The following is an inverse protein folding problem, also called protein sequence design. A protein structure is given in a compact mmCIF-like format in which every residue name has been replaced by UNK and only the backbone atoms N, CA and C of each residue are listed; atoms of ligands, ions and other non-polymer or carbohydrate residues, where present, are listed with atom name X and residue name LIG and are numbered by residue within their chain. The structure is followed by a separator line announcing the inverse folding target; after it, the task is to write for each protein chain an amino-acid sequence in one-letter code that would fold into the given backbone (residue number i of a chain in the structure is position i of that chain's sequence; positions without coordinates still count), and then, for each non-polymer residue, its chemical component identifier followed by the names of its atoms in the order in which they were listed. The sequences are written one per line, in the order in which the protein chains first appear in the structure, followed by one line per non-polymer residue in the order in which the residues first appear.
data_IF_903968880076
#
_entry.id   IF_903968880076
#
_cell.length_a   1.000
_cell.length_b   1.000
_cell.length_c   1.000
_cell.angle_alpha   90.00
_cell.angle_beta   90.00
_cell.angle_gamma   90.00
#
_symmetry.space_group_name_H-M   'P 1'
#
loop_
_entity.id
_entity.type
_entity.pdbx_description
1 polymer ?
#
# COMPACT_ATOMS: atom_id res chain seq x y z
N UNK A 1 64.26 -51.38 22.31
CA UNK A 1 63.61 -51.67 23.35
C UNK A 1 62.49 -50.93 22.97
N UNK A 2 61.70 -50.76 21.90
CA UNK A 2 60.34 -50.21 21.26
C UNK A 2 59.44 -50.63 21.72
N UNK A 3 58.74 -48.88 21.71
CA UNK A 3 57.22 -49.01 22.03
C UNK A 3 56.37 -48.41 21.48
N UNK A 4 55.68 -49.35 20.87
CA UNK A 4 54.42 -48.99 20.65
C UNK A 4 53.29 -47.81 20.42
N UNK A 5 52.64 -48.16 19.46
CA UNK A 5 51.61 -47.54 18.39
C UNK A 5 50.37 -47.28 19.53
N UNK A 6 49.55 -46.41 19.73
CA UNK A 6 48.37 -46.08 19.99
C UNK A 6 47.61 -45.05 18.94
N UNK A 7 46.79 -45.23 17.89
CA UNK A 7 45.88 -44.48 16.70
C UNK A 7 44.78 -43.44 17.93
N UNK A 8 44.30 -42.47 18.05
CA UNK A 8 43.29 -42.19 17.99
C UNK A 8 42.98 -40.53 16.69
N UNK A 9 42.61 -41.30 15.65
CA UNK A 9 40.71 -40.96 15.16
C UNK A 9 40.45 -39.16 15.70
N UNK A 10 40.83 -38.19 14.63
CA UNK A 10 40.24 -36.79 14.46
C UNK A 10 39.25 -36.88 13.70
N UNK A 11 37.71 -37.51 13.70
CA UNK A 11 36.72 -37.81 13.42
C UNK A 11 36.14 -35.85 12.69
N UNK A 12 36.59 -35.81 11.58
CA UNK A 12 35.57 -34.56 10.61
C UNK A 12 34.58 -34.45 11.02
N UNK A 13 33.93 -33.24 11.55
CA UNK A 13 32.63 -32.68 11.81
C UNK A 13 32.36 -32.16 10.46
N UNK A 14 31.79 -32.68 9.89
CA UNK A 14 30.79 -32.07 8.29
C UNK A 14 29.46 -31.25 8.94
N UNK A 15 29.72 -29.92 8.26
CA UNK A 15 28.55 -28.80 8.29
C UNK A 15 26.99 -29.53 7.65
N UNK A 16 26.14 -29.40 8.34
CA UNK A 16 25.05 -29.75 7.73
C UNK A 16 24.46 -28.42 6.85
N UNK A 17 24.61 -28.42 5.70
CA UNK A 17 23.63 -28.10 4.85
C UNK A 17 21.93 -28.07 5.37
N UNK A 18 21.09 -27.36 5.36
CA UNK A 18 20.19 -27.05 5.37
C UNK A 18 19.18 -27.07 3.77
N UNK A 19 18.65 -27.54 2.57
CA UNK A 19 18.08 -27.79 1.82
C UNK A 19 17.21 -26.69 1.45
N UNK A 20 17.59 -25.82 0.14
CA UNK A 20 17.12 -24.78 -0.41
C UNK A 20 15.30 -25.11 -0.75
N UNK A 21 14.39 -24.44 -0.51
CA UNK A 21 13.37 -25.10 -1.24
C UNK A 21 13.15 -24.16 -2.63
N UNK A 22 13.17 -25.13 -3.57
CA UNK A 22 12.75 -24.90 -4.93
C UNK A 22 11.31 -24.22 -5.18
N UNK A 23 11.21 -22.70 -5.52
CA UNK A 23 10.39 -22.01 -6.08
C UNK A 23 10.72 -22.59 -7.56
N UNK A 24 9.10 -22.74 -8.04
CA UNK A 24 9.10 -22.97 -9.51
C UNK A 24 8.42 -21.82 -9.90
N UNK A 25 8.89 -21.27 -10.78
CA UNK A 25 7.59 -19.98 -11.45
C UNK A 25 7.91 -19.90 -12.61
N UNK A 26 6.35 -20.35 -13.29
CA UNK A 26 5.73 -20.37 -14.46
C UNK A 26 5.73 -19.54 -14.98
N UNK A 27 6.63 -19.01 -15.79
CA UNK A 27 6.41 -17.79 -16.87
C UNK A 27 5.42 -18.12 -18.03
N UNK A 28 3.90 -17.41 -17.86
CA UNK A 28 3.21 -17.39 -19.33
C UNK A 28 3.10 -16.49 -19.80
N UNK A 29 3.94 -16.30 -21.16
CA UNK A 29 3.70 -15.31 -22.03
C UNK A 29 2.67 -15.74 -23.28
N UNK A 30 1.66 -14.61 -23.13
CA UNK A 30 0.21 -14.75 -24.14
C UNK A 30 0.75 -13.48 -24.61
N UNK A 31 1.05 -13.96 -25.93
CA UNK A 31 1.16 -12.85 -27.26
C UNK A 31 -0.71 -12.42 -27.83
N UNK A 32 -0.82 -10.81 -27.17
CA UNK A 32 -2.19 -10.65 -27.95
C UNK A 32 -1.79 -9.72 -28.75
N UNK A 33 -1.74 -9.99 -30.12
CA UNK A 33 -1.65 -9.62 -31.39
C UNK A 33 -3.45 -8.23 -31.89
N UNK A 34 -2.80 -7.19 -31.87
CA UNK A 34 -3.98 -6.35 -31.49
C UNK A 34 -4.03 -5.84 -33.52
N UNK A 35 -5.16 -5.81 -34.09
CA UNK A 35 -5.32 -5.33 -35.34
C UNK A 35 -5.76 -3.84 -35.23
N UNK A 36 -5.36 -3.07 -35.32
CA UNK A 36 -6.56 -1.35 -35.73
C UNK A 36 -7.28 -1.37 -37.00
N UNK A 37 -8.56 -1.15 -36.74
CA UNK A 37 -8.56 -0.17 -37.87
C UNK A 37 -10.58 0.23 -37.17
N UNK A 38 -11.01 1.64 -36.85
CA UNK A 38 -10.73 2.63 -37.28
C UNK A 38 -12.00 3.04 -38.32
N UNK A 39 -12.86 4.03 -37.56
CA UNK A 39 -13.50 4.90 -37.68
C UNK A 39 -14.59 6.01 -37.22
N UNK A 40 -14.18 7.05 -36.90
CA UNK A 40 -15.28 8.16 -36.47
C UNK A 40 -16.34 8.34 -36.61
N UNK A 41 -16.92 9.27 -35.28
CA UNK A 41 -18.09 9.97 -34.77
C UNK A 41 -18.47 11.31 -35.37
N UNK A 42 -19.69 11.34 -36.20
CA UNK A 42 -20.08 12.60 -36.92
C UNK A 42 -20.76 13.31 -36.53
N UNK A 43 -20.65 14.81 -36.34
CA UNK A 43 -21.35 16.51 -35.28
C UNK A 43 -22.48 16.84 -35.49
N UNK A 44 -23.30 17.29 -34.48
CA UNK A 44 -24.13 18.16 -35.08
C UNK A 44 -24.59 18.83 -33.44
N UNK A 45 -24.01 20.32 -32.75
CA UNK A 45 -24.67 21.35 -33.25
C UNK A 45 -26.21 21.38 -33.08
N UNK A 46 -26.78 22.38 -32.44
CA UNK A 46 -26.69 23.42 -32.14
C UNK A 46 -27.44 23.96 -30.86
N UNK A 47 -27.06 25.28 -30.63
CA UNK A 47 -27.53 26.03 -29.48
C UNK A 47 -28.97 26.76 -29.44
N UNK A 48 -29.59 27.69 -28.34
CA UNK A 48 -29.78 27.98 -26.61
C UNK A 48 -30.79 28.54 -26.17
N UNK A 49 -30.67 29.07 -25.14
CA UNK A 49 -31.91 29.82 -24.38
C UNK A 49 -31.65 30.30 -22.88
N UNK A 50 -30.97 31.32 -22.65
CA UNK A 50 -31.29 32.55 -21.52
C UNK A 50 -32.07 32.44 -20.24
N UNK A 51 -31.05 33.04 -19.77
CA UNK A 51 -31.81 33.33 -17.85
C UNK A 51 -31.06 34.51 -17.24
N UNK A 52 -30.57 35.40 -17.10
CA UNK A 52 -30.11 36.80 -16.20
C UNK A 52 -31.23 36.93 -15.14
N UNK A 53 -30.61 37.41 -14.24
CA UNK A 53 -31.03 38.53 -13.57
C UNK A 53 -29.89 38.36 -11.95
N UNK A 54 -30.56 39.71 -11.49
CA UNK A 54 -29.14 40.12 -10.63
C UNK A 54 -28.94 40.55 -9.47
N UNK A 55 -28.24 41.32 -8.77
CA UNK A 55 -28.09 42.17 -7.37
C UNK A 55 -29.22 41.48 -6.14
N UNK A 56 -28.25 41.79 -4.91
CA UNK A 56 -27.70 42.95 -4.63
C UNK A 56 -27.38 42.53 -3.16
N UNK A 57 -26.21 43.53 -2.69
CA UNK A 57 -25.16 43.10 -1.21
C UNK A 57 -26.11 43.79 -0.20
N UNK A 58 -25.55 44.46 0.85
CA UNK A 58 -26.16 45.03 2.36
C UNK A 58 -26.77 44.21 3.59
N UNK A 59 -26.38 44.70 4.60
CA UNK A 59 -25.41 45.44 5.66
C UNK A 59 -25.24 45.61 7.07
N UNK A 60 -24.85 45.63 8.02
CA UNK A 60 -24.77 46.34 8.77
C UNK A 60 -25.11 45.19 10.56
N UNK A 61 -24.29 45.40 11.59
CA UNK A 61 -23.75 46.54 12.14
C UNK A 61 -22.99 45.72 13.27
N UNK A 62 -22.08 45.98 14.38
CA UNK A 62 -21.73 46.81 15.36
C UNK A 62 -22.43 46.59 16.72
N UNK A 63 -22.07 46.41 17.82
CA UNK A 63 -21.08 46.93 18.52
C UNK A 63 -20.76 46.17 20.14
N UNK A 64 -19.70 46.60 20.54
CA UNK A 64 -18.25 45.94 21.78
C UNK A 64 -19.20 46.61 23.08
N UNK A 65 -18.41 46.02 23.57
CA UNK A 65 -17.73 45.18 24.81
C UNK A 65 -18.21 44.92 26.38
N UNK A 66 -17.64 44.18 26.74
CA UNK A 66 -16.73 44.50 28.72
C UNK A 66 -16.71 42.96 29.01
N UNK A 67 -15.42 43.46 29.41
CA UNK A 67 -14.66 42.39 30.37
C UNK A 67 -14.61 43.12 31.97
N UNK A 68 -13.74 42.39 32.88
CA UNK A 68 -13.65 40.97 33.26
C UNK A 68 -14.25 41.12 34.91
N UNK A 69 -14.00 39.93 35.59
CA UNK A 69 -13.59 39.31 37.24
C UNK A 69 -13.89 38.12 37.46
N UNK A 70 -12.45 37.70 37.98
CA UNK A 70 -12.07 36.79 38.84
C UNK A 70 -12.26 37.10 40.39
N UNK A 71 -12.08 36.13 41.64
CA UNK A 71 -11.90 34.65 41.72
C UNK A 71 -12.21 33.73 42.83
N UNK A 72 -11.92 32.70 42.51
CA UNK A 72 -11.82 31.85 44.13
C UNK A 72 -13.01 30.52 44.36
N UNK A 73 -12.42 29.42 44.73
CA UNK A 73 -13.26 28.83 45.44
C UNK A 73 -12.39 27.52 45.26
N UNK A 74 -11.81 26.79 45.77
CA UNK A 74 -11.18 25.21 45.91
C UNK A 74 -11.97 23.88 46.27
N UNK A 75 -11.52 22.93 46.11
CA UNK A 75 -11.55 21.89 46.59
C UNK A 75 -12.86 20.81 46.08
N UNK A 76 -12.59 19.54 45.71
CA UNK A 76 -12.32 18.18 45.49
C UNK A 76 -14.32 17.60 45.11
N UNK A 77 -14.25 17.19 44.15
CA UNK A 77 -14.99 15.66 44.33
C UNK A 77 -14.12 14.97 43.11
N UNK A 78 -13.57 13.66 44.11
CA UNK A 78 -13.04 12.69 43.00
C UNK A 78 -14.21 11.83 42.40
N UNK A 79 -14.25 11.07 41.32
CA UNK A 79 -14.45 10.55 40.22
C UNK A 79 -13.92 10.25 38.77
N UNK A 80 -13.98 9.03 38.52
CA UNK A 80 -13.80 8.05 37.21
C UNK A 80 -13.13 9.06 35.84
N UNK A 81 -12.61 7.85 35.05
CA UNK A 81 -12.65 8.21 33.95
C UNK A 81 -11.35 8.67 32.82
N UNK A 82 -10.60 8.18 33.72
CA UNK A 82 -9.13 8.78 32.67
C UNK A 82 -9.16 7.33 31.92
N UNK A 83 -9.72 7.39 30.44
CA UNK A 83 -9.40 6.92 29.57
C UNK A 83 -8.92 7.89 28.65
N UNK A 84 -7.55 8.33 28.76
CA UNK A 84 -6.86 9.08 28.70
C UNK A 84 -6.56 8.14 27.34
N UNK A 85 -6.05 9.33 25.90
CA UNK A 85 -6.35 8.55 24.33
C UNK A 85 -4.61 7.56 24.57
N UNK A 86 -4.92 6.57 24.82
CA UNK A 86 -3.49 5.75 25.11
C UNK A 86 -3.33 5.16 23.51
N UNK A 87 -2.08 5.55 23.06
CA UNK A 87 -2.05 4.72 21.50
C UNK A 87 -1.80 3.14 22.52
N UNK A 88 -2.10 2.31 21.31
CA UNK A 88 -2.34 1.09 21.74
C UNK A 88 -0.65 0.49 21.46
N UNK A 89 -0.23 -0.41 22.66
CA UNK A 89 1.11 -0.68 22.41
C UNK A 89 1.11 -1.55 21.17
N UNK A 90 2.44 -1.85 19.93
CA UNK A 90 2.36 -2.29 18.83
C UNK A 90 3.46 -3.37 18.80
N UNK A 91 3.23 -4.37 18.44
CA UNK A 91 4.71 -4.97 18.65
C UNK A 91 5.19 -5.32 17.19
N UNK A 92 6.70 -6.22 17.29
CA UNK A 92 7.44 -6.37 15.78
C UNK A 92 6.97 -6.95 15.08
N UNK A 93 5.62 -7.85 15.21
CA UNK A 93 5.21 -9.04 14.96
C UNK A 93 4.07 -8.40 14.28
N UNK A 94 3.55 -7.29 14.65
CA UNK A 94 2.13 -6.63 14.31
C UNK A 94 2.58 -5.78 12.72
N UNK A 95 3.58 -4.81 13.14
CA UNK A 95 4.37 -4.09 12.74
C UNK A 95 5.26 -4.58 11.34
N UNK A 96 5.80 -5.95 11.54
CA UNK A 96 6.24 -6.77 10.61
C UNK A 96 4.74 -7.40 9.24
N UNK A 97 3.90 -7.72 10.16
CA UNK A 97 2.13 -7.84 9.22
C UNK A 97 1.60 -6.57 8.81
N UNK A 98 1.96 -5.63 8.89
CA UNK A 98 1.49 -4.24 8.59
C UNK A 98 2.26 -4.60 7.37
N UNK A 99 3.32 -4.34 7.73
CA UNK A 99 4.30 -4.14 6.00
C UNK A 99 3.88 -4.90 5.38
N UNK A 100 3.63 -6.32 5.14
CA UNK A 100 3.59 -7.63 4.21
C UNK A 100 1.65 -7.05 3.89
N UNK A 101 1.08 -6.48 4.56
CA UNK A 101 -0.32 -6.37 4.15
C UNK A 101 -0.26 -5.06 3.09
N UNK A 102 0.70 -3.71 3.39
CA UNK A 102 0.53 -2.62 2.78
C UNK A 102 1.58 -3.02 1.44
N UNK A 103 2.79 -4.19 1.26
CA UNK A 103 3.36 -5.01 0.14
C UNK A 103 2.26 -5.35 -0.85
N UNK A 104 1.16 -6.26 0.26
CA UNK A 104 0.23 -6.69 -0.68
C UNK A 104 -0.90 -5.65 -1.81
N UNK A 105 -1.02 -5.09 -0.29
CA UNK A 105 -2.00 -3.67 -1.26
C UNK A 105 -1.56 -2.72 -1.84
N UNK A 106 -0.40 -2.31 -1.97
CA UNK A 106 0.47 -1.91 -3.08
C UNK A 106 0.66 -2.80 -4.07
N UNK A 107 0.97 -3.46 -4.34
CA UNK A 107 1.63 -4.78 -5.38
C UNK A 107 0.48 -4.45 -5.97
N UNK A 108 -1.11 -4.85 -5.81
CA UNK A 108 -2.22 -4.86 -6.45
C UNK A 108 -2.44 -3.56 -7.50
N UNK A 109 -1.33 -2.52 -7.18
CA UNK A 109 -1.50 -1.58 -8.59
C UNK A 109 -0.29 -1.62 -9.31
N UNK A 110 0.76 -2.16 -8.84
CA UNK A 110 2.51 -1.77 -9.46
C UNK A 110 2.80 -3.18 -9.61
N UNK A 111 2.14 -4.10 -9.10
CA UNK A 111 2.93 -5.41 -9.93
C UNK A 111 1.80 -6.22 -10.78
N UNK A 112 0.96 -6.59 -10.29
CA UNK A 112 -0.37 -7.32 -10.16
C UNK A 112 -1.54 -7.10 -10.63
N UNK A 113 -2.46 -7.75 -9.84
CA UNK A 113 -4.13 -7.08 -9.59
C UNK A 113 -4.48 -8.01 -8.57
N UNK A 114 -5.43 -7.55 -7.84
CA UNK A 114 -6.34 -8.78 -7.16
C UNK A 114 -6.78 -9.74 -8.09
N UNK A 115 -6.99 -11.09 -7.47
CA UNK A 115 -7.73 -11.74 -8.14
C UNK A 115 -9.36 -11.68 -8.43
N UNK A 116 -9.13 -11.86 -9.96
CA UNK A 116 -10.11 -11.32 -11.03
C UNK A 116 -11.07 -13.10 -11.49
N UNK A 117 -12.08 -12.78 -11.25
CA UNK A 117 -12.99 -13.68 -12.68
C UNK A 117 -12.94 -13.26 -14.23
N UNK A 118 -12.27 -14.42 -14.97
CA UNK A 118 -11.82 -13.84 -16.07
C UNK A 118 -13.19 -14.37 -17.25
N UNK A 119 -14.31 -14.76 -16.42
CA UNK A 119 -15.28 -14.96 -17.58
C UNK A 119 -16.82 -13.84 -17.35
N UNK A 120 -16.47 -12.99 -15.92
CA UNK A 120 -17.38 -11.85 -15.34
C UNK A 120 -16.20 -10.67 -15.93
N UNK A 121 -16.75 -10.36 -17.44
CA UNK A 121 -16.04 -9.23 -17.88
C UNK A 121 -17.07 -7.91 -18.13
N UNK A 122 -16.90 -6.70 -18.17
CA UNK A 122 -17.27 -5.48 -18.92
C UNK A 122 -16.46 -4.63 -19.41
N UNK A 123 -17.08 -3.75 -20.11
CA UNK A 123 -16.69 -2.55 -20.85
C UNK A 123 -16.68 -1.63 -20.58
N UNK A 124 -15.84 -0.81 -19.55
CA UNK A 124 -15.83 0.99 -19.29
C UNK A 124 -14.12 1.69 -19.83
N UNK A 125 -14.29 2.82 -20.22
CA UNK A 125 -13.25 3.68 -20.21
C UNK A 125 -12.29 3.39 -21.76
N UNK A 126 -12.69 2.48 -22.50
CA UNK A 126 -11.85 1.73 -23.36
C UNK A 126 -10.58 0.37 -23.07
N UNK A 127 -11.80 -0.10 -21.90
CA UNK A 127 -11.08 -1.05 -21.33
C UNK A 127 -11.41 -2.21 -20.69
N UNK A 128 -11.35 -3.28 -21.28
CA UNK A 128 -12.03 -4.61 -20.52
C UNK A 128 -11.26 -4.65 -18.79
N UNK A 129 -12.36 -5.07 -18.07
CA UNK A 129 -12.78 -5.32 -16.76
C UNK A 129 -13.18 -6.66 -16.15
N UNK A 130 -12.58 -6.98 -15.23
CA UNK A 130 -12.70 -8.36 -14.59
C UNK A 130 -13.47 -8.57 -13.53
N UNK A 131 -13.99 -8.85 -12.92
CA UNK A 131 -14.92 -8.83 -11.37
C UNK A 131 -13.87 -9.07 -10.38
N UNK A 132 -13.61 -8.21 -9.65
CA UNK A 132 -12.26 -9.33 -8.51
C UNK A 132 -13.33 -10.25 -7.37
N UNK A 133 -12.41 -11.17 -7.57
CA UNK A 133 -12.80 -12.15 -6.65
C UNK A 133 -12.54 -12.37 -4.78
N UNK A 134 -11.58 -11.12 -4.81
CA UNK A 134 -11.01 -11.23 -2.47
C UNK A 134 -12.17 -11.63 -2.33
N UNK A 135 -11.92 -12.24 -0.71
CA UNK A 135 -12.92 -12.26 -0.21
C UNK A 135 -13.77 -11.64 0.40
N UNK A 136 -12.82 -10.78 0.80
CA UNK A 136 -13.77 -9.37 1.56
C UNK A 136 -13.60 -8.49 1.52
N UNK A 137 -13.25 -7.74 -0.30
CA UNK A 137 -13.24 -6.93 -0.75
C UNK A 137 -14.12 -7.00 -2.02
N UNK A 138 -15.07 -6.48 -2.15
CA UNK A 138 -16.02 -6.55 -3.22
C UNK A 138 -16.60 -5.52 -3.74
N UNK A 139 -16.52 -4.01 -3.24
CA UNK A 139 -17.16 -3.11 -3.87
C UNK A 139 -15.87 -2.10 -3.89
N UNK A 140 -15.98 -0.64 -4.53
CA UNK A 140 -14.99 0.26 -4.75
C UNK A 140 -14.48 0.75 -2.96
N UNK A 141 -15.15 0.97 -1.79
CA UNK A 141 -15.79 1.81 -1.05
C UNK A 141 -15.29 0.57 -0.08
N UNK A 142 -15.26 -0.87 -0.36
CA UNK A 142 -14.35 -1.70 0.42
C UNK A 142 -13.47 -1.58 0.38
N UNK A 143 -12.38 -1.37 -1.33
CA UNK A 143 -11.24 -1.36 -1.31
C UNK A 143 -10.54 0.05 -0.78
N UNK A 144 -11.34 0.79 -1.11
CA UNK A 144 -11.02 2.32 -0.72
C UNK A 144 -11.05 2.27 1.59
N UNK A 145 -11.74 2.16 2.25
CA UNK A 145 -11.17 1.68 3.62
C UNK A 145 -10.41 0.48 3.47
N UNK A 146 -10.30 -0.21 3.26
CA UNK A 146 -8.86 -1.28 2.89
C UNK A 146 -7.96 -0.97 3.39
N UNK A 147 -7.52 -0.21 2.37
CA UNK A 147 -6.33 0.86 1.92
C UNK A 147 -6.28 1.86 3.06
N UNK A 148 -7.51 2.46 3.92
CA UNK A 148 -6.94 3.68 4.56
C UNK A 148 -6.67 2.82 5.97
N UNK A 149 -7.23 2.06 6.18
CA UNK A 149 -6.53 0.92 7.10
C UNK A 149 -5.11 0.76 7.13
N UNK A 150 -4.16 0.96 5.98
CA UNK A 150 -2.75 0.71 5.82
C UNK A 150 -1.99 1.87 5.62
N UNK A 151 -2.63 2.87 4.52
CA UNK A 151 -1.93 4.14 4.50
C UNK A 151 -2.36 5.41 4.34
N UNK A 152 -2.11 6.22 4.84
CA UNK A 152 -3.17 7.88 4.40
C UNK A 152 -3.86 8.43 3.58
N UNK A 153 -4.56 8.89 3.34
CA UNK A 153 -5.70 9.38 2.26
C UNK A 153 -4.71 9.95 1.18
N UNK A 154 -3.47 10.68 1.15
CA UNK A 154 -2.71 10.68 0.57
C UNK A 154 -2.26 9.52 -0.57
N UNK A 155 -1.84 8.56 0.26
CA UNK A 155 -1.31 7.56 -0.86
C UNK A 155 -2.20 6.42 -1.21
N UNK A 156 -3.76 6.78 -0.36
CA UNK A 156 -5.09 6.06 -1.07
C UNK A 156 -5.46 6.62 -2.11
N UNK A 157 -5.62 8.05 -2.18
CA UNK A 157 -6.34 9.08 -3.27
C UNK A 157 -5.06 8.99 -4.56
N UNK A 158 -3.37 8.81 -4.12
CA UNK A 158 -2.62 8.62 -5.04
C UNK A 158 -2.47 7.26 -6.23
N UNK A 159 -3.19 5.65 -5.27
CA UNK A 159 -3.30 4.56 -5.57
C UNK A 159 -4.52 4.84 -7.10
N UNK A 160 -5.50 5.04 -5.96
CA UNK A 160 -7.11 4.74 -6.44
C UNK A 160 -7.39 6.26 -7.96
N UNK A 161 -6.41 7.04 -8.12
CA UNK A 161 -6.42 7.90 -9.11
C UNK A 161 -5.62 7.42 -10.49
N UNK A 162 -4.41 6.83 -9.96
CA UNK A 162 -3.24 6.41 -10.31
C UNK A 162 -2.47 7.68 -11.02
N UNK A 163 -0.83 6.79 -11.85
CA UNK A 163 0.08 8.27 -11.76
C UNK A 163 -0.43 9.11 -12.87
N UNK A 164 -1.44 9.42 -13.52
CA UNK A 164 -1.79 10.72 -14.39
C UNK A 164 -2.37 10.02 -15.33
N UNK A 165 -2.24 9.19 -16.29
CA UNK A 165 -2.48 8.49 -16.96
C UNK A 165 -4.52 8.21 -16.94
N UNK A 166 -5.12 8.48 -17.47
CA UNK A 166 -6.26 8.18 -17.87
C UNK A 166 -6.64 6.40 -17.59
N UNK A 167 -6.21 5.55 -17.59
CA UNK A 167 -6.18 4.48 -16.93
C UNK A 167 -6.37 4.16 -15.40
N UNK A 168 -7.81 3.60 -14.98
CA UNK A 168 -8.21 3.33 -14.20
C UNK A 168 -7.82 1.84 -13.76
N UNK A 169 -7.11 1.27 -12.40
CA UNK A 169 -6.95 -0.13 -12.62
C UNK A 169 -8.34 -0.64 -12.16
N UNK A 170 -8.93 0.29 -10.73
CA UNK A 170 -10.29 -0.94 -10.14
C UNK A 170 -11.19 0.25 -10.50
N UNK A 171 -12.19 0.08 -10.96
CA UNK A 171 -13.89 0.31 -10.84
C UNK A 171 -14.68 -0.40 -10.28
N UNK A 172 -15.92 0.27 -10.13
CA UNK A 172 -16.94 0.22 -9.70
C UNK A 172 -17.99 -0.19 -10.57
N UNK A 173 -18.33 -0.87 -10.93
CA UNK A 173 -19.72 -1.30 -12.05
C UNK A 173 -20.50 -2.07 -11.68
N UNK A 174 -21.74 -1.54 -11.44
CA UNK A 174 -23.38 -2.43 -10.94
C UNK A 174 -22.64 -2.34 -9.29
N UNK A 175 -22.23 -1.38 -8.61
CA UNK A 175 -22.11 -1.63 -7.07
C UNK A 175 -20.84 -3.54 -6.96
N UNK A 176 -20.31 -3.26 -7.84
CA UNK A 176 -19.34 -4.29 -7.66
C UNK A 176 -17.86 -3.94 -8.25
N UNK A 177 -16.35 -4.70 -7.42
CA UNK A 177 -15.39 -4.21 -7.56
C UNK A 177 -14.98 -4.94 -9.21
N UNK A 178 -14.45 -4.19 -10.17
CA UNK A 178 -13.74 -4.55 -11.28
C UNK A 178 -12.39 -3.97 -11.72
N UNK A 179 -11.13 -5.08 -11.80
CA UNK A 179 -10.25 -4.49 -11.73
C UNK A 179 -9.46 -4.91 -13.26
N UNK A 180 -8.59 -4.12 -14.16
CA UNK A 180 -7.86 -4.63 -15.06
C UNK A 180 -6.69 -5.53 -15.28
N UNK A 181 -7.05 -6.64 -15.49
CA UNK A 181 -5.86 -7.53 -15.24
C UNK A 181 -4.39 -7.59 -15.72
N UNK A 182 -3.88 -7.02 -14.96
CA UNK A 182 -1.83 -6.52 -16.08
C UNK A 182 -1.48 -7.77 -14.91
N UNK A 183 -0.21 -7.88 -15.02
CA UNK A 183 1.00 -8.86 -14.40
C UNK A 183 2.17 -7.84 -14.96
N UNK A 184 3.11 -6.82 -13.92
CA UNK A 184 3.89 -6.21 -14.60
C UNK A 184 5.26 -6.90 -14.11
N UNK A 185 4.52 -7.36 -12.50
CA UNK A 185 6.17 -8.18 -12.40
C UNK A 185 6.84 -7.46 -11.40
N UNK A 186 8.16 -7.96 -10.67
CA UNK A 186 8.70 -7.32 -9.71
C UNK A 186 9.95 -7.14 -10.67
N UNK A 187 10.92 -6.29 -9.90
CA UNK A 187 12.26 -5.91 -10.14
C UNK A 187 13.22 -7.17 -10.03
N UNK A 188 13.57 -7.74 -11.31
CA UNK A 188 14.56 -8.87 -11.45
C UNK A 188 15.69 -8.47 -10.64
N UNK A 189 15.82 -7.18 -10.93
CA UNK A 189 17.61 -6.93 -10.16
C UNK A 189 17.81 -7.04 -8.75
N UNK A 190 16.83 -6.72 -7.71
CA UNK A 190 16.24 -7.14 -6.67
C UNK A 190 16.55 -8.59 -6.04
N UNK A 191 17.56 -8.70 -5.18
CA UNK A 191 17.64 -9.63 -4.45
C UNK A 191 17.00 -9.93 -3.05
N UNK A 192 17.32 -10.57 -2.26
CA UNK A 192 16.94 -10.83 -0.64
C UNK A 192 17.24 -9.37 0.16
N UNK A 193 15.88 -9.79 0.73
CA UNK A 193 15.65 -8.51 1.89
C UNK A 193 15.98 -8.57 3.25
N UNK A 194 16.50 -7.91 4.06
CA UNK A 194 16.50 -7.74 5.74
C UNK A 194 15.48 -6.43 6.01
N UNK A 195 14.90 -6.52 7.43
CA UNK A 195 14.34 -5.72 7.95
C UNK A 195 14.84 -5.32 9.08
N UNK A 196 14.87 -3.61 9.22
CA UNK A 196 14.95 -3.68 10.98
C UNK A 196 13.44 -2.94 11.37
N UNK A 197 12.98 -2.68 12.79
CA UNK A 197 12.16 -1.80 13.06
C UNK A 197 12.93 -0.78 14.15
N UNK A 198 12.49 0.73 14.07
CA UNK A 198 13.72 1.71 14.78
C UNK A 198 11.74 2.20 15.22
N UNK A 199 12.18 2.56 16.44
CA UNK A 199 11.32 3.43 17.23
C UNK A 199 11.39 4.31 17.60
N UNK A 200 11.02 5.42 16.62
CA UNK A 200 11.12 6.98 17.09
C UNK A 200 10.47 7.61 18.02
N UNK A 201 9.39 7.39 18.24
CA UNK A 201 8.11 8.03 19.50
C UNK A 201 7.17 6.48 19.41
N UNK A 202 6.41 6.92 21.02
CA UNK A 202 5.63 6.42 20.48
C UNK A 202 4.38 6.44 20.01
N UNK A 203 4.28 7.15 18.51
CA UNK A 203 3.85 7.51 17.68
C UNK A 203 4.30 7.18 16.09
N UNK A 204 5.69 6.70 16.21
CA UNK A 204 6.31 6.93 15.18
C UNK A 204 7.17 6.25 14.90
N UNK A 205 7.24 4.91 14.09
CA UNK A 205 8.00 4.16 14.13
C UNK A 205 8.81 3.76 12.19
N UNK A 206 9.84 3.98 12.20
CA UNK A 206 10.47 3.78 10.73
C UNK A 206 10.70 1.93 10.62
N UNK A 207 10.27 1.32 9.81
CA UNK A 207 10.26 0.41 9.37
C UNK A 207 11.61 0.09 7.81
N UNK A 208 12.59 -0.67 8.43
CA UNK A 208 13.65 -0.02 7.19
C UNK A 208 13.56 -1.40 6.51
N UNK A 209 13.82 -1.46 5.09
CA UNK A 209 14.29 -2.20 4.65
C UNK A 209 15.28 -2.20 3.49
N UNK A 210 16.36 -3.33 4.22
CA UNK A 210 17.59 -3.72 2.93
C UNK A 210 17.35 -4.20 1.86
N UNK A 211 17.52 -3.92 0.33
CA UNK A 211 17.31 -5.22 -0.80
C UNK A 211 19.06 -5.31 -1.06
N UNK A 212 19.13 -6.76 -1.58
CA UNK A 212 20.64 -7.15 -2.29
C UNK A 212 19.98 -6.41 -3.36
N UNK A 213 20.96 -5.73 -3.97
CA UNK A 213 20.80 -5.57 -5.69
C UNK A 213 22.21 -6.30 -6.34
N UNK A 214 21.65 -6.98 -7.57
CA UNK A 214 22.17 -8.10 -8.68
C UNK A 214 22.89 -7.42 -9.74
N UNK A 215 24.04 -7.33 -9.61
CA UNK A 215 24.68 -7.52 -11.34
C UNK A 215 24.24 -7.79 -12.59
N UNK A 216 23.66 -8.72 -11.95
CA UNK A 216 23.14 -9.81 -13.73
C UNK A 216 22.07 -10.50 -12.65
N UNK A 217 20.82 -10.32 -13.13
CA UNK A 217 19.66 -10.82 -12.16
C UNK A 217 19.80 -12.71 -12.27
N UNK A 218 20.18 -12.70 -13.69
CA UNK A 218 19.99 -14.09 -13.85
C UNK A 218 21.49 -15.21 -13.30
N UNK A 219 22.22 -14.12 -12.92
CA UNK A 219 23.31 -15.04 -12.15
C UNK A 219 23.28 -15.01 -10.37
N UNK A 220 22.19 -13.86 -10.19
CA UNK A 220 22.15 -13.09 -8.61
C UNK A 220 23.29 -12.91 -8.12
N UNK A 221 24.24 -12.87 -8.37
CA UNK A 221 25.38 -11.72 -8.01
C UNK A 221 25.20 -10.80 -7.48
N UNK A 222 25.21 -10.54 -6.07
CA UNK A 222 25.21 -9.47 -5.35
C UNK A 222 26.25 -8.24 -5.74
N UNK A 223 25.66 -7.04 -6.10
CA UNK A 223 26.88 -5.63 -6.31
C UNK A 223 27.11 -4.69 -5.47
N UNK A 224 25.72 -4.77 -4.53
CA UNK A 224 25.28 -4.08 -3.74
C UNK A 224 24.20 -4.30 -2.69
N UNK A 225 23.46 -3.06 -1.52
CA UNK A 225 22.11 -2.98 -1.04
C UNK A 225 21.66 -1.89 -1.31
N UNK A 226 20.32 -1.27 -1.44
CA UNK A 226 19.59 -0.46 -0.98
C UNK A 226 18.95 -0.17 0.35
N UNK A 227 18.55 1.14 0.63
CA UNK A 227 17.79 0.93 1.77
C UNK A 227 16.90 1.81 1.85
N UNK A 228 15.21 1.14 2.06
CA UNK A 228 14.11 2.18 2.00
C UNK A 228 13.86 2.21 3.70
N UNK A 229 13.40 3.20 3.96
CA UNK A 229 12.83 3.60 5.57
C UNK A 229 11.13 3.93 5.19
N UNK A 230 10.34 3.06 5.68
CA UNK A 230 9.19 3.82 5.69
C UNK A 230 8.47 3.88 6.97
N UNK A 231 7.85 5.03 6.83
CA UNK A 231 7.34 5.49 8.32
C UNK A 231 6.10 5.68 8.67
N UNK A 232 5.79 5.12 9.08
CA UNK A 232 4.95 4.07 10.05
C UNK A 232 4.23 4.54 11.17
N UNK A 233 3.15 6.05 11.40
CA UNK A 233 2.65 6.42 12.34
C UNK A 233 1.30 6.39 12.81
N UNK A 234 0.97 6.56 14.13
CA UNK A 234 -0.28 6.65 14.73
C UNK A 234 -0.82 8.15 14.51
N UNK A 235 -1.85 8.35 13.69
CA UNK A 235 -3.35 9.22 13.15
C UNK A 235 -4.12 8.65 13.06
N UNK A 236 -5.26 9.40 13.77
CA UNK A 236 -6.65 9.69 13.47
C UNK A 236 -7.04 8.51 14.31
N UNK A 237 -6.49 7.49 15.07
CA UNK A 237 -6.93 6.28 15.83
C UNK A 237 -6.40 5.07 15.54
N UNK A 238 -5.44 5.01 14.38
CA UNK A 238 -4.81 4.14 13.35
C UNK A 238 -3.48 4.17 13.30
N UNK A 239 -2.89 2.79 13.23
CA UNK A 239 -1.64 2.70 12.61
C UNK A 239 -1.50 2.79 11.22
N UNK A 240 -0.88 4.28 10.54
CA UNK A 240 -0.29 4.07 8.74
C UNK A 240 0.59 4.34 8.46
N UNK A 241 1.17 3.84 7.38
CA UNK A 241 2.22 4.08 6.56
C UNK A 241 1.90 5.65 5.97
N UNK A 242 2.87 6.53 5.85
CA UNK A 242 2.81 7.77 5.56
C UNK A 242 3.92 7.93 3.91
N UNK A 243 4.67 6.80 4.19
CA UNK A 243 5.61 7.08 2.98
C UNK A 243 5.61 5.79 2.63
N UNK A 244 5.37 5.07 1.21
CA UNK A 244 5.42 3.77 0.99
C UNK A 244 5.73 3.70 -0.72
N UNK A 245 6.08 2.56 -0.85
CA UNK A 245 6.80 1.96 -2.34
C UNK A 245 7.11 0.66 -2.14
N UNK A 246 7.20 -0.13 -3.51
CA UNK A 246 7.98 -1.24 -3.53
C UNK A 246 9.10 -1.52 -3.62
N UNK A 247 9.73 -2.11 -3.10
CA UNK A 247 11.42 -2.36 -2.94
C UNK A 247 11.74 -3.19 -3.83
N UNK A 248 10.62 -3.90 -4.96
CA UNK A 248 10.67 -5.20 -5.98
C UNK A 248 9.67 -4.83 -6.92
#
# INVERSE_FOLDING_TARGET
MQRDITDMSGKSRAGIAAPGKLIMVLISALLVVCMAAGCTPDRSKDEPVDGQTAATAENGDREDPSAPEQPGGNENDSDEGGSGDRIPEITDKEISEAYQKAVEAFGWFELGTMPADYEDIREADGYQYNRVTHDKIKTYDDLRSYLLTIFTDEIVEGLLTGSGSDMRLYRDIDGALYTIPAGRGSDITKGEETYEIIRESDKKIVYRVTVEVYDDPFEQTVSGTEQFDFTYEYTDGGWVFTYFELVR
#
